data_IF_653412562858
#
_entry.id   IF_653412562858
#
_cell.length_a   1.000
_cell.length_b   1.000
_cell.length_c   1.000
_cell.angle_alpha   90.00
_cell.angle_beta   90.00
_cell.angle_gamma   90.00
#
_symmetry.space_group_name_H-M   'P 1'
#
loop_
_entity.id
_entity.type
_entity.pdbx_description
1 polymer ?
#
# COMPACT_ATOMS: atom_id res chain seq x y z
N UNK A 1 1.44 -15.38 6.55
CA UNK A 1 1.58 -14.81 7.73
C UNK A 1 0.21 -15.13 8.27
N UNK A 2 0.52 -16.16 9.70
CA UNK A 2 -0.88 -16.47 9.97
C UNK A 2 -0.79 -15.33 11.28
N UNK A 3 -1.88 -14.47 11.40
CA UNK A 3 -1.79 -13.86 12.91
C UNK A 3 -2.98 -13.81 13.38
N UNK A 4 -3.29 -14.63 14.79
CA UNK A 4 -4.16 -14.77 15.60
C UNK A 4 -5.28 -15.67 14.87
N UNK A 5 -4.49 -16.64 14.31
CA UNK A 5 -5.24 -18.05 13.27
C UNK A 5 -5.96 -17.47 12.25
N UNK A 6 -5.69 -16.48 11.74
CA UNK A 6 -5.96 -16.03 10.76
C UNK A 6 -5.07 -15.77 9.20
N UNK A 7 -5.33 -16.12 8.62
CA UNK A 7 -4.54 -15.53 7.15
C UNK A 7 -4.28 -13.93 6.55
N UNK A 8 -3.22 -13.55 6.70
CA UNK A 8 -3.24 -12.26 6.23
C UNK A 8 -3.44 -12.13 4.99
N UNK A 9 -4.56 -11.46 4.48
CA UNK A 9 -4.95 -11.16 2.81
C UNK A 9 -4.90 -10.09 2.51
N UNK A 10 -3.76 -8.91 3.04
CA UNK A 10 -3.42 -7.55 2.57
C UNK A 10 -3.55 -6.74 3.44
N UNK A 11 -3.23 -5.48 3.29
CA UNK A 11 -2.90 -4.23 3.72
C UNK A 11 -3.73 -2.68 3.84
N UNK A 12 -4.05 -2.17 4.38
CA UNK A 12 -4.57 -0.84 4.00
C UNK A 12 -3.71 0.36 4.65
N UNK A 13 -3.51 1.09 3.60
CA UNK A 13 -1.94 1.93 4.43
C UNK A 13 -2.14 3.66 4.00
N UNK A 14 -1.68 4.77 4.45
CA UNK A 14 -1.54 5.91 4.15
C UNK A 14 -0.92 6.20 3.27
N UNK A 15 -1.43 7.13 2.28
CA UNK A 15 -0.76 7.81 1.08
C UNK A 15 0.53 8.20 1.24
N UNK A 16 1.15 8.73 2.55
CA UNK A 16 2.41 8.98 2.76
C UNK A 16 3.33 7.69 2.72
N UNK A 17 2.88 6.36 2.81
CA UNK A 17 4.14 5.02 3.49
C UNK A 17 4.55 4.91 1.71
N UNK A 18 3.84 6.09 0.72
CA UNK A 18 4.09 5.65 -1.09
C UNK A 18 5.80 5.73 -1.23
N UNK A 19 6.55 6.80 -0.52
CA UNK A 19 7.73 7.19 -1.35
C UNK A 19 8.64 5.94 -0.17
N UNK A 20 8.15 5.63 1.15
CA UNK A 20 8.92 4.93 1.49
C UNK A 20 9.31 3.14 1.27
N UNK A 21 7.80 2.70 0.49
CA UNK A 21 7.24 1.68 -0.18
C UNK A 21 8.12 1.08 -1.37
N UNK A 22 7.96 2.48 -1.85
CA UNK A 22 8.90 2.69 -3.30
C UNK A 22 10.16 2.67 -2.82
N UNK A 23 10.69 2.70 -1.99
CA UNK A 23 12.56 2.60 -1.95
C UNK A 23 12.71 1.13 -0.80
N UNK A 24 11.60 0.39 -0.56
CA UNK A 24 11.41 -0.41 0.58
C UNK A 24 11.98 -1.76 0.22
N UNK A 25 13.59 -2.46 0.28
CA UNK A 25 13.54 -3.48 -0.31
C UNK A 25 13.72 -4.91 1.13
N UNK A 26 13.96 -5.74 0.80
CA UNK A 26 13.78 -7.10 1.79
C UNK A 26 15.33 -7.15 2.08
N UNK A 27 15.61 -7.68 2.67
CA UNK A 27 17.14 -8.05 3.60
C UNK A 27 18.31 -8.92 2.66
N UNK A 28 17.48 -9.83 1.56
CA UNK A 28 17.98 -10.42 0.26
C UNK A 28 17.93 -9.38 -1.14
N UNK A 29 17.29 -7.72 -0.94
CA UNK A 29 17.25 -7.22 -2.10
C UNK A 29 16.32 -6.78 -2.92
N UNK A 30 15.20 -8.23 -2.74
CA UNK A 30 13.93 -7.66 -3.46
C UNK A 30 13.20 -6.97 -2.77
N UNK A 31 12.22 -5.90 -4.11
CA UNK A 31 11.51 -5.06 -3.72
C UNK A 31 10.28 -5.63 -3.05
N UNK A 32 9.95 -4.90 -1.60
CA UNK A 32 8.58 -5.15 -1.07
C UNK A 32 7.47 -4.57 -1.57
N UNK A 33 7.77 -3.69 -2.24
CA UNK A 33 6.36 -3.14 -3.38
C UNK A 33 6.39 -3.01 -4.42
N UNK A 34 5.78 -4.07 -5.20
CA UNK A 34 4.95 -3.34 -6.60
C UNK A 34 4.38 -3.18 -6.78
N UNK A 35 4.25 -1.75 -7.31
CA UNK A 35 3.52 -1.31 -8.07
C UNK A 35 2.73 -1.37 -9.35
N UNK A 36 1.09 -1.77 -9.23
CA UNK A 36 0.54 -1.94 -10.65
C UNK A 36 -0.16 -0.25 -10.86
N UNK A 37 0.86 -0.61 -12.07
CA UNK A 37 0.00 0.93 -12.93
C UNK A 37 -0.78 0.55 -13.44
N UNK A 38 -2.39 0.37 -13.39
CA UNK A 38 -3.71 0.39 -13.75
C UNK A 38 -3.38 1.25 -15.00
N UNK A 39 -3.60 0.81 -16.49
CA UNK A 39 -4.06 2.05 -17.52
C UNK A 39 -5.24 2.42 -17.13
N UNK A 40 -5.73 3.67 -17.33
CA UNK A 40 -6.65 4.36 -16.93
C UNK A 40 -7.45 4.55 -15.66
N UNK A 41 -6.57 3.81 -14.84
CA UNK A 41 -6.86 4.38 -13.52
C UNK A 41 -6.63 5.76 -12.75
N UNK A 42 -7.31 6.88 -12.77
CA UNK A 42 -7.00 8.16 -12.47
C UNK A 42 -6.16 8.33 -11.09
N UNK A 43 -5.50 10.03 -11.06
CA UNK A 43 -4.27 10.61 -10.37
C UNK A 43 -4.29 9.56 -9.03
N UNK A 44 -5.58 9.21 -8.73
CA UNK A 44 -5.83 8.45 -7.38
C UNK A 44 -5.25 7.42 -7.14
N UNK A 45 -5.54 6.43 -8.31
CA UNK A 45 -5.45 5.05 -8.67
C UNK A 45 -3.45 5.20 -8.75
N UNK A 46 -2.93 5.93 -9.48
CA UNK A 46 -1.51 5.82 -9.19
C UNK A 46 -1.07 5.35 -8.04
N UNK A 47 -0.53 3.92 -7.85
CA UNK A 47 0.09 3.24 -6.69
C UNK A 47 -1.06 2.20 -6.10
N UNK A 48 -1.72 2.13 -6.84
CA UNK A 48 -2.17 0.78 -6.18
C UNK A 48 -1.42 -0.58 -6.53
N UNK A 49 -1.00 -1.73 -5.51
CA UNK A 49 -0.29 -2.48 -6.01
C UNK A 49 -0.05 -3.51 -4.73
N UNK A 50 1.07 -4.36 -5.05
CA UNK A 50 0.92 -5.80 -3.50
C UNK A 50 2.41 -5.29 -3.05
N UNK A 51 1.81 -5.27 -1.54
CA UNK A 51 3.02 -4.95 -0.59
C UNK A 51 3.29 -7.05 -0.14
N UNK A 52 4.70 -7.19 0.01
CA UNK A 52 4.76 -8.25 0.68
C UNK A 52 4.24 -9.83 -0.32
N UNK A 53 3.70 -9.86 -1.67
CA UNK A 53 2.74 -10.52 -2.49
C UNK A 53 1.31 -10.55 -2.04
N UNK A 54 0.50 -9.53 -0.87
CA UNK A 54 -0.81 -9.43 -0.76
C UNK A 54 -1.02 -8.15 -1.23
N UNK A 55 -2.55 -7.95 -1.58
CA UNK A 55 -3.15 -6.48 -2.06
C UNK A 55 -3.06 -5.29 -0.91
N UNK A 56 -2.31 -4.18 -1.43
CA UNK A 56 -2.28 -3.31 -0.68
C UNK A 56 -3.10 -2.10 -1.08
N UNK A 57 -3.96 -1.59 -0.40
CA UNK A 57 -5.07 -0.32 -0.58
C UNK A 57 -4.21 0.74 -0.04
N UNK A 58 -4.93 2.14 -0.85
CA UNK A 58 -4.52 2.75 0.42
C UNK A 58 -5.69 4.23 0.78
N UNK A 59 -5.59 4.88 1.73
CA UNK A 59 -7.40 5.63 2.29
C UNK A 59 -5.98 6.92 3.22
N UNK A 60 -6.43 7.54 3.32
CA UNK A 60 -5.83 8.80 3.81
C UNK A 60 -7.09 8.56 5.05
N UNK A 61 -7.97 7.85 5.45
CA UNK A 61 -8.63 7.75 6.39
C UNK A 61 -7.67 6.98 8.10
N UNK A 62 -6.70 6.17 7.16
CA UNK A 62 -5.77 5.58 8.01
C UNK A 62 -4.89 6.32 9.13
N UNK A 63 -4.36 7.42 8.60
CA UNK A 63 -3.62 8.38 9.55
C UNK A 63 -4.53 8.79 10.21
N UNK A 64 -5.60 9.32 10.13
CA UNK A 64 -6.95 10.48 11.00
C UNK A 64 -7.12 11.46 10.64
N UNK A 65 -6.05 12.09 9.30
CA UNK A 65 -5.92 13.39 9.35
C UNK A 65 -6.54 13.70 7.95
N UNK A 66 -8.11 13.28 7.91
CA UNK A 66 -8.92 13.78 7.08
C UNK A 66 -9.23 14.91 7.20
N UNK A 67 -8.75 16.53 6.61
CA UNK A 67 -9.35 17.54 6.69
C UNK A 67 -10.12 17.50 5.72
N UNK A 68 -11.86 17.65 6.76
CA UNK A 68 -13.22 18.42 6.17
C UNK A 68 -12.89 19.35 5.03
N UNK A 69 -12.85 19.61 3.64
CA UNK A 69 -12.83 20.59 3.29
C UNK A 69 -14.41 21.05 3.74
N UNK A 70 -14.15 22.59 4.23
CA UNK A 70 -15.21 23.29 4.77
C UNK A 70 -15.41 24.22 3.25
#
# INVERSE_FOLDING_TARGET
IIDDDWDYTGTVADNRLKPKLLAATSTSGEPLFVATRQPGAGRGAALQGELIGEPLAYSRSVSGKLRRQS
#
